data_IF_068669150694
#
_entry.id   IF_068669150694
#
_cell.length_a   1.000
_cell.length_b   1.000
_cell.length_c   1.000
_cell.angle_alpha   90.00
_cell.angle_beta   90.00
_cell.angle_gamma   90.00
#
_symmetry.space_group_name_H-M   'P 1'
#
loop_
_entity.id
_entity.type
_entity.pdbx_description
1 polymer ?
#
# COMPACT_ATOMS: atom_id res chain seq x y z
N UNK A 1 -21.54 16.93 28.63
CA UNK A 1 -19.82 17.37 27.83
C UNK A 1 -18.98 16.96 28.22
N UNK A 2 -18.28 16.73 29.50
CA UNK A 2 -17.09 16.03 29.98
C UNK A 2 -16.97 14.52 29.03
N UNK A 3 -17.85 13.87 29.26
CA UNK A 3 -18.49 12.42 28.41
C UNK A 3 -18.05 12.47 27.09
N UNK A 4 -18.19 13.35 26.46
CA UNK A 4 -18.40 13.62 24.79
C UNK A 4 -16.58 13.86 24.65
N UNK A 5 -15.74 14.16 25.40
CA UNK A 5 -14.57 14.74 25.11
C UNK A 5 -13.92 13.63 25.02
N UNK A 6 -13.95 12.44 25.58
CA UNK A 6 -13.24 11.52 26.40
C UNK A 6 -12.96 10.77 24.89
N UNK A 7 -14.65 10.47 24.60
CA UNK A 7 -14.61 9.77 23.05
C UNK A 7 -13.69 10.34 21.76
N UNK A 8 -13.63 11.68 21.59
CA UNK A 8 -13.19 12.78 20.70
C UNK A 8 -11.80 12.45 20.25
N UNK A 9 -10.88 11.99 21.06
CA UNK A 9 -9.48 11.92 21.46
C UNK A 9 -9.16 10.68 20.35
N UNK A 10 -9.78 9.87 19.97
CA UNK A 10 -9.73 8.20 19.86
C UNK A 10 -9.96 8.47 17.98
N UNK A 11 -10.60 9.52 17.51
CA UNK A 11 -11.44 9.10 16.53
C UNK A 11 -10.04 10.23 15.07
N UNK A 12 -9.23 10.98 15.92
CA UNK A 12 -8.67 11.66 15.20
C UNK A 12 -7.43 11.56 14.57
N UNK A 13 -6.73 10.06 14.47
CA UNK A 13 -6.10 9.39 13.71
C UNK A 13 -6.33 8.27 12.68
N UNK A 14 -7.20 9.13 11.53
CA UNK A 14 -7.22 9.12 10.16
C UNK A 14 -5.68 9.19 9.50
N UNK A 15 -4.40 8.67 9.76
CA UNK A 15 -3.82 9.04 8.97
C UNK A 15 -3.69 8.54 7.77
N UNK A 16 -4.12 9.81 6.98
CA UNK A 16 -3.88 9.81 5.41
C UNK A 16 -2.39 9.50 5.02
N UNK A 17 -2.32 8.08 5.31
CA UNK A 17 -0.87 7.89 3.76
C UNK A 17 -1.28 8.12 2.99
N UNK A 18 -1.03 9.10 2.64
CA UNK A 18 -1.12 9.07 1.04
C UNK A 18 0.20 8.40 0.78
N UNK A 19 0.24 7.70 0.39
CA UNK A 19 0.72 6.63 -0.46
C UNK A 19 1.10 7.13 -1.99
N UNK A 20 1.35 8.30 -2.17
CA UNK A 20 1.61 8.19 -3.58
C UNK A 20 3.24 8.75 -3.39
N UNK A 21 3.45 7.92 -4.07
CA UNK A 21 4.82 8.04 -4.43
C UNK A 21 5.20 9.08 -4.68
N UNK A 22 6.29 9.99 -3.62
CA UNK A 22 6.78 11.31 -3.82
C UNK A 22 7.99 11.12 -5.36
N UNK A 23 8.39 10.08 -5.60
CA UNK A 23 9.40 9.98 -6.65
C UNK A 23 8.59 10.37 -8.42
N UNK A 24 7.26 9.27 -8.27
CA UNK A 24 6.66 9.82 -9.33
C UNK A 24 6.01 11.43 -9.66
N UNK A 25 6.21 12.02 -9.26
CA UNK A 25 5.46 13.49 -8.78
C UNK A 25 7.13 14.27 -9.26
N UNK A 26 8.12 13.50 -8.22
CA UNK A 26 9.50 14.33 -8.96
C UNK A 26 9.87 14.08 -10.24
N UNK A 27 9.83 12.65 -10.56
CA UNK A 27 10.40 12.45 -11.85
C UNK A 27 9.67 12.82 -13.14
N UNK A 28 7.96 12.74 -12.68
CA UNK A 28 7.06 13.45 -13.90
C UNK A 28 7.93 15.39 -14.37
N UNK A 29 7.89 16.04 -13.62
CA UNK A 29 7.71 17.02 -13.04
C UNK A 29 9.48 17.37 -13.61
N UNK A 30 10.48 16.85 -13.24
CA UNK A 30 11.80 16.86 -13.88
C UNK A 30 12.17 16.22 -15.70
N UNK A 31 11.24 15.26 -15.89
CA UNK A 31 11.73 15.01 -17.25
C UNK A 31 10.47 14.88 -18.38
N UNK A 32 9.20 14.98 -17.74
CA UNK A 32 7.82 15.06 -18.27
C UNK A 32 8.06 14.29 -19.50
N UNK A 33 8.44 12.68 -19.00
CA UNK A 33 8.39 11.24 -19.71
C UNK A 33 6.97 11.77 -21.03
N UNK A 34 7.19 11.70 -22.19
CA UNK A 34 5.71 11.47 -22.77
C UNK A 34 4.66 10.06 -22.41
N UNK A 35 3.48 10.78 -23.16
CA UNK A 35 2.25 9.67 -22.41
C UNK A 35 2.27 8.82 -23.12
N UNK A 36 2.22 7.63 -22.72
CA UNK A 36 2.14 6.34 -23.60
C UNK A 36 3.40 5.96 -23.61
N UNK A 37 4.59 6.66 -23.66
CA UNK A 37 5.76 6.04 -23.76
C UNK A 37 6.46 5.24 -23.13
N UNK A 38 7.64 5.09 -23.35
CA UNK A 38 8.55 3.30 -22.89
C UNK A 38 8.23 3.87 -21.22
N UNK A 39 8.81 5.13 -21.26
CA UNK A 39 8.99 5.54 -19.75
C UNK A 39 8.33 5.70 -18.74
N UNK A 40 6.91 6.40 -19.24
CA UNK A 40 6.25 6.49 -18.69
C UNK A 40 5.45 5.56 -18.08
N UNK A 41 5.06 4.17 -19.35
CA UNK A 41 4.56 2.81 -19.21
C UNK A 41 5.69 1.69 -17.97
N UNK A 42 7.07 2.29 -18.24
CA UNK A 42 7.36 1.19 -17.48
C UNK A 42 7.44 1.69 -16.01
N UNK A 43 6.97 2.23 -15.29
CA UNK A 43 6.35 2.90 -13.92
C UNK A 43 7.53 2.27 -13.27
N UNK A 44 7.24 1.20 -12.01
CA UNK A 44 8.02 0.69 -11.51
C UNK A 44 9.36 0.33 -11.91
N UNK A 45 9.33 -0.57 -13.29
CA UNK A 45 10.69 -0.91 -14.37
C UNK A 45 11.57 -0.07 -14.69
N UNK A 46 11.27 1.11 -14.16
CA UNK A 46 12.65 2.64 -14.53
C UNK A 46 13.87 2.14 -13.21
N UNK A 47 13.46 1.90 -12.61
CA UNK A 47 13.82 1.32 -11.12
C UNK A 47 13.91 0.36 -10.74
N UNK A 48 13.59 -0.85 -11.31
CA UNK A 48 12.90 -1.94 -10.76
C UNK A 48 13.15 -2.88 -11.88
N UNK A 49 13.87 -4.33 -11.64
CA UNK A 49 13.72 -5.36 -12.92
C UNK A 49 12.87 -5.40 -13.69
N UNK A 50 11.27 -5.01 -13.06
CA UNK A 50 10.04 -5.26 -13.84
C UNK A 50 9.08 -4.94 -12.46
N UNK A 51 7.63 -4.29 -12.92
CA UNK A 51 6.79 -4.78 -12.44
C UNK A 51 6.53 -6.13 -10.97
N UNK A 52 7.23 -7.09 -11.45
CA UNK A 52 6.86 -7.99 -11.09
C UNK A 52 8.44 -8.63 -9.92
N UNK A 53 9.16 -8.12 -10.32
CA UNK A 53 10.42 -8.23 -9.26
C UNK A 53 11.02 -6.64 -8.81
N UNK A 54 10.75 -6.73 -7.91
CA UNK A 54 11.02 -4.93 -6.92
C UNK A 54 12.88 -5.46 -7.06
N UNK A 55 13.43 -6.53 -7.14
CA UNK A 55 15.17 -5.98 -7.50
C UNK A 55 15.21 -4.86 -8.01
N UNK A 56 16.04 -3.91 -7.60
CA UNK A 56 16.89 -3.00 -7.99
C UNK A 56 17.27 -3.15 -9.71
N UNK A 57 17.19 -2.63 -10.57
CA UNK A 57 18.24 -2.47 -12.25
C UNK A 57 19.13 -2.13 -11.33
N UNK A 58 20.35 -1.49 -12.59
CA UNK A 58 21.57 -0.69 -12.38
C UNK A 58 21.28 0.73 -12.32
N UNK A 59 20.26 0.90 -12.79
CA UNK A 59 19.78 2.62 -12.75
C UNK A 59 18.93 2.56 -10.73
N UNK A 60 18.56 1.60 -10.39
CA UNK A 60 17.99 1.72 -8.85
C UNK A 60 18.69 1.99 -7.86
N UNK A 61 19.96 0.70 -8.29
CA UNK A 61 20.77 0.76 -7.55
C UNK A 61 21.44 2.61 -7.28
N UNK A 62 21.79 2.89 -8.36
CA UNK A 62 22.34 4.17 -8.34
C UNK A 62 21.52 5.13 -7.73
N UNK A 63 20.87 5.54 -8.07
CA UNK A 63 19.58 6.03 -7.07
C UNK A 63 19.09 6.05 -5.82
N UNK A 64 19.53 4.75 -5.39
CA UNK A 64 19.67 3.97 -3.64
C UNK A 64 21.07 4.88 -3.47
N UNK A 65 22.15 4.50 -3.95
CA UNK A 65 23.32 5.21 -3.25
C UNK A 65 23.33 6.33 -2.91
N UNK A 66 22.99 7.12 -4.74
CA UNK A 66 22.48 8.57 -4.52
C UNK A 66 21.90 9.28 -3.23
N UNK A 67 20.16 8.95 -2.91
CA UNK A 67 19.83 8.71 -2.17
C UNK A 67 20.15 8.65 -0.81
N UNK A 68 21.00 7.81 -0.28
CA UNK A 68 21.78 7.24 1.02
C UNK A 68 23.68 8.68 1.17
N UNK A 69 23.72 8.89 -0.20
CA UNK A 69 24.98 9.68 0.02
C UNK A 69 24.24 11.56 0.68
N UNK A 70 22.90 12.02 -0.42
CA UNK A 70 22.46 12.99 -0.27
C UNK A 70 21.72 13.01 1.30
N UNK A 71 21.48 11.76 2.20
CA UNK A 71 20.82 11.68 3.25
C UNK A 71 19.04 11.71 2.73
N UNK A 72 18.80 11.46 1.72
CA UNK A 72 17.47 11.65 1.63
C UNK A 72 16.78 10.35 1.72
N UNK A 73 15.89 10.58 2.58
CA UNK A 73 14.07 9.11 2.52
C UNK A 73 13.56 9.53 1.21
N UNK A 74 13.43 10.17 0.08
CA UNK A 74 12.47 9.90 -1.09
C UNK A 74 13.50 10.54 -2.47
N UNK A 75 12.64 10.10 -3.45
CA UNK A 75 13.08 10.90 -4.51
C UNK A 75 12.96 11.71 -4.78
N UNK A 76 14.52 13.06 -4.86
CA UNK A 76 13.67 14.25 -5.22
C UNK A 76 14.56 15.20 -6.78
N UNK A 77 14.03 15.90 -6.96
CA UNK A 77 15.08 16.75 -8.16
C UNK A 77 16.47 16.23 -7.89
N UNK A 78 16.50 16.63 -7.04
CA UNK A 78 18.44 16.78 -6.71
C UNK A 78 18.92 15.07 -6.98
N UNK A 79 18.28 14.01 -6.57
CA UNK A 79 18.19 12.65 -6.87
C UNK A 79 18.91 12.38 -8.75
N UNK A 80 17.78 12.84 -8.58
CA UNK A 80 17.77 12.95 -10.37
C UNK A 80 18.65 13.61 -11.14
N UNK A 81 18.82 14.58 -10.63
CA UNK A 81 19.97 15.91 -11.83
C UNK A 81 21.18 15.28 -11.22
N UNK A 82 21.84 14.44 -9.99
CA UNK A 82 22.65 13.76 -9.80
C UNK A 82 23.43 12.52 -10.70
N UNK A 83 21.95 11.86 -11.18
CA UNK A 83 22.32 10.55 -11.57
C UNK A 83 22.11 10.72 -13.23
N UNK A 84 21.34 12.10 -14.14
CA UNK A 84 21.50 12.27 -15.25
C UNK A 84 23.12 12.01 -15.85
N UNK A 85 23.85 12.48 -15.52
CA UNK A 85 25.18 12.02 -16.55
C UNK A 85 26.11 10.71 -16.29
N UNK A 86 25.50 9.88 -15.44
CA UNK A 86 25.72 8.55 -15.15
C UNK A 86 25.06 7.91 -15.99
N UNK A 87 25.97 7.03 -16.59
CA UNK A 87 25.52 5.66 -17.47
C UNK A 87 25.19 4.39 -16.33
N UNK A 88 24.44 3.95 -16.19
CA UNK A 88 24.28 3.27 -14.73
C UNK A 88 24.18 1.65 -15.27
N UNK A 89 24.07 1.02 -16.46
CA UNK A 89 23.72 0.08 -17.14
C UNK A 89 25.03 -0.27 -18.69
N UNK A 90 26.04 0.79 -18.66
CA UNK A 90 27.21 0.80 -19.05
C UNK A 90 27.05 0.71 -20.77
N UNK A 91 25.72 0.93 -21.00
CA UNK A 91 25.64 1.01 -22.32
C UNK A 91 26.36 1.96 -23.44
N UNK A 92 26.34 2.78 -23.00
CA UNK A 92 27.08 4.07 -23.69
C UNK A 92 26.90 5.19 -23.44
N UNK A 93 25.19 5.55 -23.04
CA UNK A 93 24.80 6.74 -23.23
C UNK A 93 24.14 6.91 -21.83
N UNK A 94 24.17 8.15 -21.30
CA UNK A 94 24.00 8.85 -19.79
C UNK A 94 22.34 8.58 -19.67
N UNK A 95 22.24 7.86 -18.61
CA UNK A 95 20.63 8.41 -17.73
C UNK A 95 19.72 9.11 -18.23
N UNK A 96 19.94 10.64 -18.43
CA UNK A 96 19.37 11.46 -18.79
C UNK A 96 19.07 11.73 -20.16
N UNK A 97 19.68 11.18 -21.12
CA UNK A 97 19.98 11.41 -22.69
C UNK A 97 19.10 10.28 -22.69
N UNK A 98 18.86 8.91 -21.99
CA UNK A 98 17.69 7.91 -21.94
C UNK A 98 16.16 8.41 -21.67
N UNK A 99 16.42 8.56 -20.64
CA UNK A 99 15.19 9.32 -20.32
C UNK A 99 14.40 10.15 -21.27
N UNK A 100 14.73 10.92 -21.46
CA UNK A 100 14.79 12.00 -22.65
C UNK A 100 14.21 11.47 -23.96
N UNK A 101 15.06 10.16 -24.52
CA UNK A 101 14.67 9.68 -25.83
C UNK A 101 14.11 8.43 -25.34
N UNK A 102 12.99 8.47 -24.15
CA UNK A 102 12.44 7.58 -24.26
C UNK A 102 12.86 6.19 -24.25
N UNK A 103 13.98 5.93 -23.73
CA UNK A 103 14.15 4.63 -23.30
C UNK A 103 14.97 4.77 -21.97
N UNK A 104 14.92 3.15 -21.40
CA UNK A 104 14.98 2.98 -20.24
C UNK A 104 16.78 3.02 -19.53
N UNK A 105 17.16 4.17 -18.51
CA UNK A 105 18.40 3.99 -18.01
C UNK A 105 18.79 2.86 -17.08
N UNK A 106 18.18 1.78 -17.10
CA UNK A 106 18.72 0.30 -16.61
C UNK A 106 18.44 -0.62 -17.15
N UNK A 107 18.14 -0.56 -18.41
CA UNK A 107 18.27 -1.64 -19.80
C UNK A 107 18.95 -1.30 -20.65
N UNK A 108 20.48 -2.33 -21.14
CA UNK A 108 21.28 -1.85 -22.37
C UNK A 108 20.68 -2.38 -23.23
N UNK A 109 19.03 -3.36 -23.59
CA UNK A 109 18.75 -3.23 -24.37
C UNK A 109 17.74 -2.56 -25.15
N UNK A 110 17.32 -1.31 -24.18
CA UNK A 110 16.60 -0.05 -24.82
C UNK A 110 17.21 1.15 -25.19
N UNK A 111 18.39 1.18 -25.43
CA UNK A 111 19.32 2.45 -25.49
C UNK A 111 19.33 2.66 -26.91
N UNK A 112 19.70 4.06 -27.06
CA UNK A 112 19.77 4.68 -28.14
C UNK A 112 20.63 4.80 -29.28
N UNK A 113 21.01 3.42 -29.24
CA UNK A 113 22.04 3.79 -30.64
C UNK A 113 20.87 3.85 -32.05
N UNK A 114 21.95 4.99 -32.76
CA UNK A 114 21.61 5.05 -34.32
C UNK A 114 21.27 3.66 -35.24
N UNK A 115 20.56 2.62 -35.34
CA UNK A 115 19.98 1.47 -35.99
C UNK A 115 19.93 0.25 -35.43
N UNK A 116 19.86 0.34 -33.78
CA UNK A 116 19.36 -0.97 -33.37
C UNK A 116 17.57 -1.35 -33.78
N UNK A 117 17.42 -2.05 -34.51
CA UNK A 117 15.84 -2.37 -34.80
C UNK A 117 15.14 -2.33 -33.38
N UNK A 118 13.83 -1.62 -33.47
CA UNK A 118 12.93 -2.06 -32.25
C UNK A 118 12.82 -3.20 -31.91
N UNK A 119 13.35 -3.50 -30.59
CA UNK A 119 13.17 -4.71 -30.30
C UNK A 119 11.20 -4.99 -29.96
N UNK A 120 11.02 -5.83 -31.07
CA UNK A 120 9.60 -5.94 -31.33
C UNK A 120 8.94 -6.30 -30.11
N UNK A 121 7.99 -5.04 -29.59
CA UNK A 121 6.99 -5.48 -28.31
C UNK A 121 7.16 -6.97 -28.12
N UNK A 122 7.69 -7.88 -27.62
CA UNK A 122 6.98 -8.76 -26.86
C UNK A 122 5.72 -8.58 -26.66
N UNK A 123 4.70 -9.39 -27.19
CA UNK A 123 3.66 -9.63 -27.40
C UNK A 123 3.11 -9.35 -25.73
N UNK A 124 2.40 -8.82 -24.75
CA UNK A 124 2.27 -9.10 -23.43
C UNK A 124 0.71 -10.32 -23.73
N UNK A 125 1.47 -11.46 -23.74
CA UNK A 125 0.26 -12.16 -23.58
C UNK A 125 -0.86 -11.79 -22.47
N UNK A 126 -2.13 -11.85 -22.88
CA UNK A 126 -2.90 -10.83 -22.09
C UNK A 126 -2.45 -11.31 -20.39
N UNK A 127 -2.13 -10.25 -20.21
CA UNK A 127 -2.22 -10.38 -18.18
C UNK A 127 -3.22 -10.61 -17.55
N UNK A 128 -3.72 -12.02 -16.93
CA UNK A 128 -4.88 -12.27 -16.37
C UNK A 128 -5.40 -11.25 -15.83
N UNK A 129 -6.63 -10.06 -15.73
CA UNK A 129 -7.44 -9.06 -15.66
C UNK A 129 -7.14 -9.32 -14.09
N UNK A 130 -7.23 -10.16 -13.32
CA UNK A 130 -6.55 -10.54 -12.00
C UNK A 130 -5.27 -10.90 -11.72
N UNK A 131 -4.31 -10.26 -11.18
CA UNK A 131 -2.99 -10.56 -11.07
C UNK A 131 -2.90 -11.12 -9.58
N UNK A 132 -2.97 -12.71 -9.31
CA UNK A 132 -2.96 -13.51 -8.07
C UNK A 132 -1.97 -13.04 -7.08
N UNK A 133 -0.55 -12.40 -7.52
CA UNK A 133 -0.32 -11.81 -6.39
C UNK A 133 -0.18 -10.43 -5.67
N UNK A 134 -1.29 -9.63 -6.27
CA UNK A 134 -1.37 -8.42 -5.99
C UNK A 134 -2.99 -8.39 -5.38
N UNK A 135 -4.01 -9.06 -5.87
CA UNK A 135 -5.08 -9.51 -5.22
C UNK A 135 -5.53 -9.08 -3.69
N UNK A 136 -4.15 -9.52 -2.69
CA UNK A 136 -4.35 -9.63 -1.41
C UNK A 136 -4.67 -8.22 -0.88
N UNK A 137 -3.41 -7.37 -1.87
CA UNK A 137 -3.41 -5.91 -1.97
C UNK A 137 -4.49 -4.91 -1.55
N UNK A 138 -5.41 -5.76 -2.76
CA UNK A 138 -6.65 -4.89 -3.16
C UNK A 138 -7.66 -5.44 -1.71
N UNK A 139 -7.81 -6.52 -1.99
CA UNK A 139 -8.85 -7.01 -0.95
C UNK A 139 -8.78 -6.75 0.78
N UNK A 140 -7.58 -6.26 0.97
CA UNK A 140 -7.44 -5.98 2.24
C UNK A 140 -8.37 -4.68 2.33
N UNK A 141 -8.58 -3.66 1.66
CA UNK A 141 -8.93 -2.64 1.89
C UNK A 141 -10.59 -2.38 2.08
N UNK A 142 -10.71 -3.88 1.82
CA UNK A 142 -12.84 -3.79 2.43
C UNK A 142 -13.22 -3.93 3.48
N UNK A 143 -11.79 -4.89 3.96
CA UNK A 143 -12.61 -5.46 5.94
C UNK A 143 -12.22 -3.67 6.51
N UNK A 144 -10.74 -3.36 6.26
CA UNK A 144 -10.16 -2.09 6.42
C UNK A 144 -11.25 -0.56 6.61
N UNK A 145 -12.07 -0.79 5.43
CA UNK A 145 -12.73 0.30 5.43
C UNK A 145 -14.15 0.12 5.76
N UNK A 146 -14.55 -1.01 5.71
CA UNK A 146 -16.08 -1.31 6.42
C UNK A 146 -16.11 -0.81 7.66
N UNK A 147 -14.30 -1.78 8.71
CA UNK A 147 -14.10 -1.56 10.08
C UNK A 147 -14.09 0.06 10.19
N UNK A 148 -13.57 0.50 9.77
CA UNK A 148 -13.56 2.51 9.94
C UNK A 148 -14.71 2.87 9.65
N UNK A 149 -15.37 2.66 8.76
CA UNK A 149 -16.62 3.35 8.09
C UNK A 149 -17.68 2.86 9.80
N UNK A 150 -17.63 1.43 9.98
CA UNK A 150 -18.63 1.38 11.16
C UNK A 150 -18.21 1.49 12.58
N UNK A 151 -17.43 2.52 12.91
CA UNK A 151 -16.71 3.06 14.04
C UNK A 151 -17.07 4.22 13.65
N UNK A 152 -16.81 4.72 12.51
CA UNK A 152 -17.51 6.22 12.54
C UNK A 152 -19.22 6.49 12.27
N UNK A 153 -19.71 5.51 11.89
CA UNK A 153 -21.20 5.77 11.87
C UNK A 153 -21.89 5.50 13.38
N UNK A 154 -21.23 4.22 14.15
CA UNK A 154 -20.78 4.29 15.78
C UNK A 154 -21.22 5.64 16.17
N UNK A 155 -20.19 6.41 15.80
CA UNK A 155 -19.45 7.24 16.74
C UNK A 155 -21.00 8.62 16.47
N UNK A 156 -21.19 8.79 15.37
CA UNK A 156 -22.24 9.70 14.52
C UNK A 156 -23.42 9.39 15.06
N UNK A 157 -24.16 8.03 15.46
CA UNK A 157 -24.90 7.49 15.48
C UNK A 157 -25.10 7.50 17.25
N UNK A 158 -24.21 7.35 18.08
CA UNK A 158 -24.10 8.01 19.96
C UNK A 158 -24.59 9.33 19.86
N UNK A 159 -23.25 10.22 19.08
CA UNK A 159 -23.75 11.91 19.36
C UNK A 159 -25.13 12.57 18.81
N UNK A 160 -25.82 11.60 17.42
CA UNK A 160 -27.17 12.00 17.40
C UNK A 160 -28.10 11.62 18.08
N UNK A 161 -27.96 10.47 18.77
CA UNK A 161 -28.12 9.80 19.57
C UNK A 161 -29.16 8.72 18.38
N UNK A 162 -29.20 8.45 17.15
CA UNK A 162 -29.74 7.72 16.22
C UNK A 162 -29.58 6.52 16.09
N UNK A 163 -30.61 5.73 16.28
CA UNK A 163 -30.68 4.36 16.17
C UNK A 163 -30.33 3.77 14.40
N UNK A 164 -30.11 4.44 13.69
CA UNK A 164 -30.04 4.31 12.32
C UNK A 164 -29.08 4.20 12.01
N UNK A 165 -28.08 4.65 12.28
CA UNK A 165 -26.95 5.43 12.45
C UNK A 165 -25.88 4.31 13.41
N UNK A 166 -26.47 3.88 14.31
CA UNK A 166 -25.97 2.35 14.81
C UNK A 166 -26.18 1.32 14.25
N UNK A 167 -27.22 1.12 13.85
CA UNK A 167 -27.36 -0.01 13.26
C UNK A 167 -26.31 -0.50 11.97
N UNK A 168 -26.22 0.73 11.15
CA UNK A 168 -25.62 0.58 9.85
C UNK A 168 -23.94 0.45 10.17
N UNK A 169 -23.67 1.00 11.23
CA UNK A 169 -22.72 0.61 11.90
C UNK A 169 -21.96 -0.50 12.13
N UNK A 170 -22.82 -1.24 13.04
CA UNK A 170 -23.17 -2.74 13.38
C UNK A 170 -22.97 -3.73 12.07
N UNK A 171 -23.81 -3.48 11.06
CA UNK A 171 -23.90 -4.05 9.72
C UNK A 171 -22.32 -4.09 8.97
N UNK A 172 -21.73 -2.75 9.09
CA UNK A 172 -20.40 -2.46 8.38
C UNK A 172 -19.38 -3.82 9.40
N UNK A 173 -19.24 -3.41 10.72
CA UNK A 173 -18.26 -4.50 11.38
C UNK A 173 -18.48 -5.85 11.07
N UNK A 174 -19.89 -6.23 11.03
CA UNK A 174 -20.26 -7.61 10.92
C UNK A 174 -19.56 -7.84 8.99
N UNK A 175 -19.69 -7.28 8.29
CA UNK A 175 -19.27 -6.77 6.65
C UNK A 175 -17.69 -6.90 6.64
N UNK A 176 -17.00 -6.49 7.72
CA UNK A 176 -15.33 -6.23 7.66
C UNK A 176 -15.30 -7.81 8.32
N UNK A 177 -15.84 -8.55 9.47
CA UNK A 177 -15.18 -9.34 9.67
C UNK A 177 -15.71 -10.57 8.70
N UNK A 178 -16.67 -10.77 8.11
CA UNK A 178 -16.96 -11.54 7.24
C UNK A 178 -15.75 -11.52 5.68
N UNK A 179 -15.74 -9.74 5.66
CA UNK A 179 -14.40 -9.74 4.26
C UNK A 179 -13.28 -10.06 4.56
N UNK A 180 -12.94 -9.99 6.09
CA UNK A 180 -11.86 -10.71 6.57
C UNK A 180 -11.18 -12.03 6.25
N UNK A 181 -12.06 -12.58 6.29
CA UNK A 181 -11.90 -14.27 5.25
C UNK A 181 -10.87 -14.26 3.90
N UNK A 182 -12.15 -13.18 3.48
CA UNK A 182 -11.77 -13.04 1.97
C UNK A 182 -10.33 -12.77 1.70
N UNK A 183 -9.95 -11.45 2.66
CA UNK A 183 -8.30 -11.09 2.48
C UNK A 183 -7.44 -12.37 3.03
N UNK A 184 -7.82 -12.70 4.21
CA UNK A 184 -6.64 -14.22 4.67
C UNK A 184 -6.48 -15.05 3.31
N UNK A 185 -7.86 -15.42 3.00
CA UNK A 185 -7.68 -16.30 1.77
C UNK A 185 -6.95 -16.08 0.93
N UNK A 186 -6.94 -14.54 0.17
CA UNK A 186 -6.25 -14.36 -0.73
C UNK A 186 -5.00 -14.27 -0.08
N UNK A 187 -4.54 -13.35 0.83
CA UNK A 187 -3.35 -13.43 1.40
C UNK A 187 -2.52 -14.68 1.30
N UNK A 188 -2.64 -16.39 1.56
CA UNK A 188 -2.55 -17.69 1.68
C UNK A 188 -2.13 -17.48 0.27
N UNK A 189 -2.56 -16.90 -0.84
CA UNK A 189 -2.83 -17.46 -2.37
C UNK A 189 -1.09 -16.63 -2.50
N UNK A 190 -1.44 -15.78 -2.08
CA UNK A 190 -0.21 -14.32 -2.61
C UNK A 190 1.12 -15.00 -2.38
N UNK A 191 1.02 -15.17 -0.70
CA UNK A 191 2.26 -15.94 -0.23
C UNK A 191 2.81 -17.78 -0.64
N UNK A 192 1.63 -18.17 -1.15
CA UNK A 192 1.86 -19.23 -2.11
C UNK A 192 2.64 -19.05 -3.25
N UNK A 193 2.31 -18.45 -4.28
CA UNK A 193 2.55 -17.67 -5.76
C UNK A 193 4.02 -17.04 -5.42
N UNK A 194 4.03 -16.66 -4.02
CA UNK A 194 5.43 -15.50 -4.23
C UNK A 194 6.50 -16.45 -3.26
N UNK A 195 6.08 -17.46 -2.88
CA UNK A 195 6.57 -17.97 -2.04
C UNK A 195 7.22 -17.16 -0.81
N UNK A 196 6.38 -16.62 -0.10
CA UNK A 196 7.14 -15.95 0.87
C UNK A 196 7.23 -17.31 2.54
N UNK A 197 8.16 -16.67 2.86
CA UNK A 197 8.40 -18.00 4.38
C UNK A 197 7.73 -17.81 5.38
N UNK A 198 6.86 -18.39 6.05
CA UNK A 198 6.24 -18.44 7.63
C UNK A 198 7.11 -17.93 8.77
N UNK A 199 7.96 -17.06 8.68
CA UNK A 199 9.04 -16.11 8.85
C UNK A 199 9.77 -15.20 9.28
N UNK A 200 9.94 -14.66 10.15
CA UNK A 200 10.72 -12.60 9.84
C UNK A 200 8.88 -11.99 9.77
N UNK A 201 8.92 -11.09 9.23
CA UNK A 201 7.88 -10.17 8.48
C UNK A 201 6.73 -10.59 8.00
N UNK A 202 6.72 -11.67 7.48
CA UNK A 202 5.55 -12.67 7.00
C UNK A 202 4.92 -12.97 8.29
N UNK A 203 5.48 -13.68 9.27
CA UNK A 203 5.16 -14.08 10.21
C UNK A 203 4.05 -13.43 11.05
N UNK A 204 5.22 -12.02 11.35
CA UNK A 204 4.77 -10.66 11.60
C UNK A 204 3.37 -10.03 11.43
N UNK A 205 3.16 -10.27 10.32
CA UNK A 205 1.97 -10.00 9.43
C UNK A 205 0.94 -10.50 9.34
N UNK A 206 1.03 -11.91 9.44
CA UNK A 206 -0.07 -12.74 9.75
C UNK A 206 -0.37 -12.90 11.30
N UNK A 207 0.72 -12.61 11.93
CA UNK A 207 -0.03 -12.49 13.88
C UNK A 207 -1.16 -11.25 13.83
N UNK A 208 -0.25 -10.25 13.27
CA UNK A 208 -1.00 -8.85 13.42
C UNK A 208 -2.66 -8.98 12.78
N UNK A 209 -2.48 -9.77 11.62
CA UNK A 209 -3.70 -9.70 10.57
C UNK A 209 -4.96 -10.63 11.52
N UNK A 210 -4.21 -11.58 12.24
CA UNK A 210 -4.98 -12.41 13.04
C UNK A 210 -5.60 -11.63 14.41
N UNK A 211 -4.63 -11.00 14.99
CA UNK A 211 -5.10 -10.54 16.20
C UNK A 211 -6.23 -9.42 15.75
N UNK A 212 -6.27 -9.05 15.07
CA UNK A 212 -6.96 -7.79 14.91
C UNK A 212 -8.42 -8.29 14.04
N UNK A 213 -8.49 -9.60 13.04
CA UNK A 213 -9.45 -10.19 12.99
C UNK A 213 -10.23 -10.59 13.94
N UNK A 214 -9.64 -11.30 15.11
CA UNK A 214 -10.17 -11.80 16.49
C UNK A 214 -11.21 -10.52 17.39
N UNK A 215 -10.04 -9.61 17.30
CA UNK A 215 -10.17 -8.35 18.38
C UNK A 215 -11.64 -7.43 16.90
N UNK A 216 -11.91 -7.63 16.01
CA UNK A 216 -12.76 -7.15 15.00
C UNK A 216 -14.49 -8.43 15.48
N UNK A 217 -14.13 -9.75 15.45
CA UNK A 217 -14.87 -10.77 15.81
C UNK A 217 -15.69 -10.13 16.90
N UNK A 218 -14.79 -9.84 18.17
CA UNK A 218 -15.11 -10.13 19.52
C UNK A 218 -15.99 -8.26 19.62
N UNK A 219 -15.70 -7.44 18.90
CA UNK A 219 -16.60 -6.10 18.68
C UNK A 219 -18.04 -6.37 18.05
N UNK A 220 -17.92 -7.06 17.11
CA UNK A 220 -19.33 -7.79 16.00
C UNK A 220 -19.61 -8.59 17.41
N UNK A 221 -19.35 -9.26 18.30
CA UNK A 221 -20.14 -10.17 19.59
C UNK A 221 -20.55 -9.30 20.65
N UNK A 222 -19.82 -8.70 20.85
CA UNK A 222 -20.27 -7.14 22.08
C UNK A 222 -21.56 -6.92 21.49
N UNK A 223 -22.13 -6.91 20.02
CA UNK A 223 -22.86 -6.01 19.63
C UNK A 223 -24.05 -6.68 19.38
N UNK A 224 -24.24 -8.20 19.46
CA UNK A 224 -25.28 -9.04 19.03
C UNK A 224 -26.41 -8.64 19.39
N UNK A 225 -26.42 -8.10 20.89
CA UNK A 225 -27.53 -7.80 21.70
C UNK A 225 -27.82 -6.25 21.76
N UNK A 226 -27.71 -5.99 20.38
CA UNK A 226 -28.00 -4.37 20.44
C UNK A 226 -26.96 -3.32 21.14
N UNK A 227 -25.66 -2.64 20.53
CA UNK A 227 -25.06 -1.65 20.97
C UNK A 227 -25.81 -1.03 22.46
N UNK A 228 -27.07 -0.49 21.87
CA UNK A 228 -27.84 0.45 22.77
C UNK A 228 -28.34 0.35 24.21
N UNK A 229 -27.77 -1.43 24.60
CA UNK A 229 -27.70 -1.82 25.66
C UNK A 229 -26.53 -1.88 26.71
N UNK A 230 -25.14 -1.75 25.89
CA UNK A 230 -24.16 -1.74 26.45
C UNK A 230 -23.90 -0.66 27.32
N UNK A 231 -23.55 -1.03 29.18
CA UNK A 231 -23.14 -0.37 30.33
C UNK A 231 -22.61 1.07 29.61
N UNK A 232 -22.17 1.59 30.42
CA UNK A 232 -20.50 3.07 30.06
C UNK A 232 -19.16 2.08 30.60
N UNK A 233 -19.07 1.00 31.64
CA UNK A 233 -17.98 0.45 31.43
C UNK A 233 -17.85 -0.43 29.95
N UNK A 234 -18.65 -1.25 29.91
CA UNK A 234 -18.73 -1.99 28.64
C UNK A 234 -18.71 -1.31 27.06
N UNK A 235 -18.97 -0.34 27.29
CA UNK A 235 -18.62 0.91 25.84
C UNK A 235 -17.21 1.41 25.46
N UNK A 236 -16.56 1.53 27.58
CA UNK A 236 -15.09 2.41 26.97
C UNK A 236 -14.27 1.10 26.87
N UNK A 237 -14.57 -0.44 26.98
CA UNK A 237 -13.87 -1.40 26.29
C UNK A 237 -14.41 -1.67 24.86
N UNK A 238 -15.16 -1.48 24.84
CA UNK A 238 -15.73 -1.34 22.81
C UNK A 238 -14.66 -0.68 21.93
N UNK A 239 -14.67 0.43 22.60
CA UNK A 239 -13.45 1.41 22.31
C UNK A 239 -12.29 1.27 22.10
N UNK A 240 -11.61 0.59 23.39
CA UNK A 240 -10.49 0.61 23.76
C UNK A 240 -10.21 -0.68 22.54
N UNK A 241 -10.60 -1.65 22.94
CA UNK A 241 -10.60 -2.48 21.32
C UNK A 241 -10.87 -2.18 20.20
N UNK A 242 -11.15 -1.14 20.31
CA UNK A 242 -11.94 -0.97 18.62
C UNK A 242 -10.62 0.28 18.44
N UNK A 243 -9.84 1.34 19.25
CA UNK A 243 -8.30 2.10 18.91
C UNK A 243 -7.44 0.83 18.92
N UNK A 244 -7.10 0.12 19.76
CA UNK A 244 -6.38 -1.05 19.45
C UNK A 244 -6.30 -1.94 18.51
N UNK A 245 -7.27 -2.30 17.93
CA UNK A 245 -7.55 -3.32 16.55
C UNK A 245 -7.07 -2.31 15.55
N UNK A 246 -7.34 -0.29 15.47
CA UNK A 246 -7.04 0.38 14.41
C UNK A 246 -5.29 0.66 14.79
N UNK A 247 -4.96 0.45 15.74
CA UNK A 247 -2.83 0.06 15.60
C UNK A 247 -2.55 -1.03 15.01
N UNK A 248 -3.20 -1.94 15.25
CA UNK A 248 -2.92 -3.25 14.61
C UNK A 248 -3.35 -3.54 13.41
N UNK A 249 -3.95 -3.06 12.93
CA UNK A 249 -4.12 -3.05 11.69
C UNK A 249 -3.32 -1.93 10.58
N UNK A 250 -3.14 -0.66 11.38
CA UNK A 250 -2.28 0.09 10.72
C UNK A 250 -0.97 -0.16 10.64
N UNK A 251 -0.31 -1.18 12.01
CA UNK A 251 1.25 -1.69 11.38
C UNK A 251 0.87 -2.63 10.95
N UNK A 252 -0.18 -3.76 10.11
CA UNK A 252 -0.09 -4.72 9.95
C UNK A 252 0.03 -4.15 8.05
N UNK A 253 -1.02 -3.43 7.97
CA UNK A 253 -0.20 -2.54 6.93
C UNK A 253 0.77 -2.28 6.40
N UNK A 254 1.50 -1.54 7.64
CA UNK A 254 2.96 -0.88 7.05
C UNK A 254 3.72 -2.15 6.86
N UNK A 255 3.76 -3.00 7.65
CA UNK A 255 4.75 -4.08 7.35
C UNK A 255 4.29 -5.04 6.33
N UNK A 256 2.66 -4.96 5.70
CA UNK A 256 2.40 -5.57 4.44
C UNK A 256 2.74 -4.82 3.21
N UNK A 257 3.11 -3.64 3.37
CA UNK A 257 3.57 -2.25 2.23
C UNK A 257 5.05 -2.84 2.31
N UNK A 258 5.78 -3.07 3.05
CA UNK A 258 6.95 -3.23 3.29
C UNK A 258 8.06 -4.31 2.61
N UNK A 259 7.16 -5.75 2.78
CA UNK A 259 7.08 -6.60 2.05
C UNK A 259 6.75 -6.85 0.51
N UNK A 260 5.63 -5.81 0.21
CA UNK A 260 5.22 -5.28 -1.47
C UNK A 260 6.34 -4.76 -1.71
N UNK A 261 6.67 -3.59 -1.56
CA UNK A 261 7.12 -2.33 -2.05
C UNK A 261 8.90 -2.21 -2.25
N UNK A 262 8.95 -3.01 -1.02
CA UNK A 262 10.61 -3.11 -0.27
C UNK A 262 10.92 -1.55 0.29
N UNK A 263 11.05 -1.91 1.62
CA UNK A 263 11.15 -0.83 2.59
C UNK A 263 12.83 -0.31 2.38
#
# INVERSE_FOLDING_TARGET
MKRIIICLTLAGFAAMASATGDFLEAFNKHYSPKDGGKVSTASCAVCHVSSEDFKFNPYGKDVKAKMKELGKDAVDEAVLVALEAKDSDEDGTPNGDEIKADTLPGDPASGAKPGAAPATPKEKKPEPLVKPDMLHGAVVHFPIALFIGGLLLDFIGMVRKDKTFLAAGWYNLVMAAVSAFGAAGTGVITMSVKGFPYKGDALNHIMLALGSSVIMLILVAMRLHKHEKMNVPMRVVYYVLAALALIIISSAGHIGGEMVYGG
#
